data_IF_425557947996
#
_entry.id   IF_425557947996
#
_cell.length_a   1.000
_cell.length_b   1.000
_cell.length_c   1.000
_cell.angle_alpha   90.00
_cell.angle_beta   90.00
_cell.angle_gamma   90.00
#
_symmetry.space_group_name_H-M   'P 1'
#
loop_
_entity.id
_entity.type
_entity.pdbx_description
1 polymer ?
#
# COMPACT_ATOMS: atom_id res chain seq x y z
N UNK A 1 6.13 -11.30 -11.39
CA UNK A 1 7.00 -11.55 -10.60
C UNK A 1 7.15 -10.72 -8.92
N UNK A 2 6.53 -11.35 -8.00
CA UNK A 2 6.23 -10.64 -6.65
C UNK A 2 7.35 -10.56 -5.86
N UNK A 3 8.25 -9.61 -5.54
CA UNK A 3 8.97 -9.84 -4.40
C UNK A 3 8.50 -9.15 -2.89
N UNK A 4 8.87 -9.90 -2.10
CA UNK A 4 8.24 -9.68 -0.81
C UNK A 4 8.72 -8.79 0.70
N UNK A 5 10.04 -8.57 -0.40
CA UNK A 5 11.31 -8.40 0.89
C UNK A 5 11.21 -6.46 -0.52
N UNK A 6 10.44 -6.05 -1.50
CA UNK A 6 10.63 -4.97 -1.62
C UNK A 6 10.37 -3.88 -0.46
N UNK A 7 11.29 -2.99 -0.20
CA UNK A 7 11.29 -2.25 0.81
C UNK A 7 11.34 -0.69 0.30
N UNK A 8 10.10 -0.51 0.01
CA UNK A 8 9.44 0.80 0.14
C UNK A 8 9.17 1.76 1.10
N UNK A 9 10.03 1.24 2.35
CA UNK A 9 10.10 2.30 3.21
C UNK A 9 11.54 2.84 3.11
N UNK A 10 12.48 2.59 2.20
CA UNK A 10 13.94 3.01 2.11
C UNK A 10 13.83 4.49 1.95
N UNK A 11 13.99 5.32 2.95
CA UNK A 11 14.52 6.48 2.46
C UNK A 11 15.22 6.68 1.70
N UNK A 12 14.72 8.07 1.38
CA UNK A 12 15.71 8.97 0.25
C UNK A 12 15.05 10.53 0.13
N UNK A 13 15.34 11.36 -0.64
CA UNK A 13 14.88 12.63 -0.74
C UNK A 13 13.76 13.28 -1.76
N UNK A 14 14.58 12.36 -3.50
CA UNK A 14 14.01 12.79 -4.61
C UNK A 14 12.43 13.15 -4.67
N UNK A 15 11.55 11.98 -3.67
CA UNK A 15 10.67 12.10 -3.61
C UNK A 15 10.08 13.46 -3.22
N UNK A 16 10.63 14.12 -2.63
CA UNK A 16 10.63 16.06 -2.36
C UNK A 16 10.68 16.61 -3.55
N UNK A 17 11.35 16.60 -4.31
CA UNK A 17 11.90 17.11 -5.39
C UNK A 17 11.09 16.76 -6.99
N UNK A 18 10.53 15.90 -6.70
CA UNK A 18 9.45 15.14 -7.60
C UNK A 18 8.59 16.51 -7.73
N UNK A 19 7.87 17.11 -9.12
CA UNK A 19 7.11 18.08 -9.03
C UNK A 19 5.37 17.04 -8.61
N UNK A 20 4.71 17.78 -7.85
CA UNK A 20 3.37 17.17 -7.68
C UNK A 20 1.89 18.08 -7.92
N UNK A 21 1.42 17.65 -9.19
CA UNK A 21 0.12 18.83 -9.39
C UNK A 21 -0.61 18.12 -8.10
N UNK A 22 -1.11 18.97 -6.96
CA UNK A 22 -1.83 18.69 -6.13
C UNK A 22 -3.26 18.67 -5.95
N UNK A 23 -4.35 18.50 -5.62
CA UNK A 23 -5.97 18.48 -5.68
C UNK A 23 -6.22 20.01 -4.86
N UNK A 24 -6.82 20.58 -5.74
CA UNK A 24 -7.23 21.89 -4.52
C UNK A 24 -8.11 21.39 -3.56
N UNK A 25 -7.69 21.89 -2.31
CA UNK A 25 -8.82 21.93 -1.08
C UNK A 25 -9.90 22.33 -1.26
N UNK A 26 -10.92 21.40 -0.75
CA UNK A 26 -12.25 22.17 -1.62
C UNK A 26 -13.80 20.94 -0.86
N UNK A 27 -15.02 21.42 -0.47
CA UNK A 27 -15.68 20.42 -0.84
C UNK A 27 -15.73 19.45 -2.05
N UNK A 28 -16.34 18.61 -1.78
CA UNK A 28 -16.56 17.45 -3.70
C UNK A 28 -18.35 16.85 -2.78
N UNK A 29 -18.68 16.33 -3.71
CA UNK A 29 -20.15 15.54 -3.55
C UNK A 29 -19.79 14.24 -2.27
N UNK A 30 -19.09 13.57 -2.25
CA UNK A 30 -18.88 12.50 -1.51
C UNK A 30 -17.70 12.90 -0.38
N UNK A 31 -16.85 13.89 -0.81
CA UNK A 31 -15.46 13.85 0.08
C UNK A 31 -14.81 15.58 0.11
N UNK A 32 -14.28 15.45 1.14
CA UNK A 32 -13.61 17.10 1.38
C UNK A 32 -11.92 16.85 1.10
N UNK A 33 -11.23 17.26 0.08
CA UNK A 33 -9.47 17.66 0.32
C UNK A 33 -9.32 18.72 1.15
N UNK A 34 -8.54 18.29 2.58
CA UNK A 34 -8.26 19.26 3.28
C UNK A 34 -6.41 19.71 2.88
N UNK A 35 -6.43 20.44 3.79
CA UNK A 35 -4.58 20.80 3.70
C UNK A 35 -4.11 21.30 4.53
N UNK A 36 -2.65 20.71 4.93
CA UNK A 36 -1.85 21.28 6.32
C UNK A 36 -0.13 21.24 5.99
N UNK A 37 0.40 21.69 6.96
CA UNK A 37 1.89 21.87 6.86
C UNK A 37 2.65 20.64 7.52
N UNK A 38 3.51 20.19 7.20
CA UNK A 38 4.55 19.49 8.38
C UNK A 38 6.04 19.88 8.62
N UNK A 39 6.30 20.19 9.40
CA UNK A 39 8.04 20.99 9.24
C UNK A 39 8.95 19.65 10.39
N UNK A 40 7.75 18.69 10.86
CA UNK A 40 8.56 17.13 11.02
C UNK A 40 7.47 16.35 11.74
N UNK A 41 8.25 15.15 11.21
CA UNK A 41 7.12 14.01 11.57
C UNK A 41 7.71 13.01 11.65
N UNK A 42 7.67 11.41 11.69
CA UNK A 42 8.51 10.34 11.45
C UNK A 42 7.91 9.78 10.24
N UNK A 43 9.07 9.10 9.29
CA UNK A 43 8.79 8.45 8.12
C UNK A 43 9.66 7.20 8.35
N UNK A 44 8.72 5.84 8.20
CA UNK A 44 9.40 4.77 8.44
C UNK A 44 10.48 4.63 9.99
N UNK A 45 9.87 4.89 10.52
CA UNK A 45 10.85 5.13 12.06
C UNK A 45 11.41 5.91 12.13
N UNK A 46 11.84 6.40 10.90
CA UNK A 46 12.70 8.24 11.43
C UNK A 46 12.25 9.11 11.57
N UNK A 47 13.15 9.97 12.45
CA UNK A 47 11.95 11.15 12.81
C UNK A 47 12.84 12.28 11.40
N UNK A 48 12.40 13.03 11.19
CA UNK A 48 12.09 14.17 10.10
C UNK A 48 12.22 15.40 10.03
N UNK A 49 13.16 15.77 10.03
CA UNK A 49 12.83 17.81 10.13
C UNK A 49 12.80 18.09 8.44
N UNK A 50 12.24 18.63 8.33
CA UNK A 50 12.06 19.32 6.72
C UNK A 50 12.79 20.59 6.88
N UNK A 51 13.37 21.12 5.74
CA UNK A 51 14.00 22.32 5.71
C UNK A 51 13.25 23.21 5.10
N UNK A 52 12.36 23.04 4.56
CA UNK A 52 11.02 23.82 4.54
C UNK A 52 9.67 23.36 4.64
N UNK A 53 8.44 23.52 5.35
CA UNK A 53 7.09 22.74 5.52
C UNK A 53 7.02 22.34 4.36
N UNK A 54 6.44 20.77 4.02
CA UNK A 54 6.03 20.06 3.59
C UNK A 54 4.54 20.44 3.72
N UNK A 55 3.80 20.36 2.31
CA UNK A 55 2.08 20.75 2.21
C UNK A 55 1.65 19.38 2.11
N UNK A 56 0.40 19.20 2.86
CA UNK A 56 -0.28 17.66 2.61
C UNK A 56 -1.19 17.91 2.68
N UNK A 57 -1.66 17.08 2.09
CA UNK A 57 -3.26 16.85 1.44
C UNK A 57 -4.25 15.89 2.06
N UNK A 58 -5.25 16.13 2.41
CA UNK A 58 -5.69 14.56 3.28
C UNK A 58 -7.71 14.63 2.50
N UNK A 59 -7.84 13.38 2.08
CA UNK A 59 -9.04 13.55 2.03
C UNK A 59 -10.31 12.83 3.50
N UNK A 60 -10.94 13.63 3.39
CA UNK A 60 -12.23 13.27 4.86
C UNK A 60 -13.20 12.47 3.65
N UNK A 61 -13.75 11.45 4.49
CA UNK A 61 -14.71 11.18 4.29
C UNK A 61 -16.35 11.76 4.42
N UNK A 62 -17.38 11.41 3.93
CA UNK A 62 -18.74 12.27 3.99
C UNK A 62 -19.13 11.91 6.17
N UNK A 63 -18.32 10.70 6.45
CA UNK A 63 -18.00 10.85 8.14
C UNK A 63 -17.59 11.29 8.93
N UNK A 64 -16.75 12.09 8.10
CA UNK A 64 -15.37 12.88 8.40
C UNK A 64 -14.20 12.52 9.21
N UNK A 65 -14.57 11.65 8.54
CA UNK A 65 -12.89 10.30 9.23
C UNK A 65 -11.98 10.84 7.98
N UNK A 66 -10.66 10.84 7.89
CA UNK A 66 -9.50 10.56 7.01
C UNK A 66 -9.54 9.72 6.50
N UNK A 67 -10.19 9.29 5.43
CA UNK A 67 -10.07 8.22 4.32
C UNK A 67 -8.24 8.06 4.08
N UNK A 68 -7.42 9.12 3.60
CA UNK A 68 -6.28 8.99 2.86
C UNK A 68 -5.60 10.15 3.17
N UNK A 69 -4.33 10.05 2.98
CA UNK A 69 -3.51 11.48 2.94
C UNK A 69 -2.37 11.19 2.07
N UNK A 70 -1.35 11.94 1.60
CA UNK A 70 -0.18 11.95 1.20
C UNK A 70 1.05 12.21 1.84
N UNK A 71 0.71 11.84 3.05
CA UNK A 71 2.04 12.49 4.40
C UNK A 71 3.17 11.77 3.86
N UNK A 72 4.27 12.14 4.28
CA UNK A 72 5.77 12.22 4.03
C UNK A 72 6.14 10.84 3.50
N UNK A 73 5.53 9.83 4.71
CA UNK A 73 5.94 8.31 4.33
C UNK A 73 5.00 7.53 3.13
N UNK A 74 3.82 8.12 3.39
CA UNK A 74 2.93 7.49 2.11
C UNK A 74 3.86 8.02 1.43
N UNK A 75 4.21 9.14 0.46
CA UNK A 75 5.05 9.44 -0.76
C UNK A 75 6.23 8.94 -0.69
N UNK A 76 7.09 8.43 -0.05
CA UNK A 76 8.47 7.72 -0.09
C UNK A 76 7.42 6.53 -0.46
N UNK A 77 6.85 6.06 -0.10
CA UNK A 77 6.52 4.76 -0.44
C UNK A 77 5.73 4.54 -2.36
N UNK A 78 4.77 5.38 -2.14
CA UNK A 78 4.56 5.88 -3.69
C UNK A 78 6.04 5.46 -4.44
N UNK A 79 6.79 6.78 -4.03
CA UNK A 79 7.88 6.83 -5.25
C UNK A 79 8.54 6.05 -4.95
N UNK A 80 8.98 5.37 -4.15
CA UNK A 80 9.78 4.10 -4.21
C UNK A 80 9.29 2.91 -5.21
N UNK A 81 7.81 3.18 -5.03
CA UNK A 81 7.30 1.64 -5.78
C UNK A 81 7.28 2.82 -7.51
N UNK A 82 6.60 3.92 -7.74
CA UNK A 82 6.93 3.89 -8.67
C UNK A 82 8.54 3.83 -9.23
N UNK A 83 9.31 4.15 -8.59
CA UNK A 83 10.89 4.13 -9.47
C UNK A 83 10.83 2.87 -9.68
N UNK A 84 10.42 1.85 -8.92
CA UNK A 84 10.46 0.40 -9.57
C UNK A 84 9.95 -0.12 -10.55
N UNK A 85 8.53 0.55 -11.15
CA UNK A 85 7.32 0.59 -12.03
C UNK A 85 7.99 0.64 -13.93
N UNK A 86 7.67 0.12 -14.70
CA UNK A 86 8.17 0.43 -16.25
C UNK A 86 6.91 -0.20 -16.69
N UNK A 87 6.87 0.24 -18.48
CA UNK A 87 6.10 -0.55 -19.06
C UNK A 87 4.66 0.13 -19.26
N UNK A 88 3.83 -0.94 -19.59
CA UNK A 88 1.89 -0.75 -19.00
C UNK A 88 1.88 -1.17 -17.63
N UNK A 89 1.52 0.22 -17.52
CA UNK A 89 1.16 -0.11 -15.59
C UNK A 89 -0.42 -0.53 -15.59
N UNK A 90 -1.30 -0.85 -14.72
CA UNK A 90 -2.26 -1.38 -13.62
C UNK A 90 -1.92 -0.45 -12.38
N UNK A 91 -3.27 0.06 -12.08
CA UNK A 91 -3.08 0.81 -10.99
C UNK A 91 -3.95 0.41 -10.32
N UNK A 92 -4.31 -0.47 -8.70
CA UNK A 92 -5.42 -0.61 -8.13
C UNK A 92 -6.04 0.32 -7.31
N UNK A 93 -6.51 1.38 -7.59
CA UNK A 93 -6.67 2.89 -6.27
C UNK A 93 -6.06 3.98 -7.31
N UNK A 94 -7.09 4.95 -7.77
CA UNK A 94 -6.49 6.19 -7.76
C UNK A 94 -6.13 7.07 -6.48
N UNK A 95 -6.72 7.14 -5.07
CA UNK A 95 -6.32 7.97 -4.18
C UNK A 95 -6.35 9.46 -4.66
N UNK A 96 -5.05 10.17 -4.01
CA UNK A 96 -4.67 11.57 -4.73
C UNK A 96 -4.14 11.40 -5.49
N UNK A 97 -4.10 10.77 -6.42
CA UNK A 97 -2.94 10.12 -8.10
C UNK A 97 -1.93 10.85 -8.04
N UNK A 98 -1.21 10.54 -6.35
CA UNK A 98 0.12 10.79 -6.57
C UNK A 98 0.66 9.68 -6.69
N UNK A 99 0.97 8.05 -6.93
CA UNK A 99 1.54 7.13 -7.56
C UNK A 99 1.76 7.55 -9.22
N UNK A 100 0.68 7.80 -9.90
CA UNK A 100 0.66 7.53 -11.31
C UNK A 100 1.77 8.84 -11.79
N UNK A 101 1.41 10.55 -10.82
CA UNK A 101 2.40 11.26 -11.44
C UNK A 101 4.01 10.74 -11.17
N UNK A 102 4.42 9.87 -10.07
CA UNK A 102 5.71 9.77 -9.76
C UNK A 102 6.02 8.57 -11.11
N UNK A 103 5.48 7.49 -11.44
CA UNK A 103 5.49 6.81 -12.08
C UNK A 103 5.44 7.18 -13.72
N UNK A 104 5.19 8.53 -14.09
CA UNK A 104 4.35 8.88 -15.82
C UNK A 104 5.62 9.06 -16.39
N UNK A 105 6.99 9.35 -15.44
CA UNK A 105 8.63 9.91 -16.61
C UNK A 105 9.20 8.56 -16.82
N UNK A 106 8.65 7.41 -16.77
CA UNK A 106 9.37 6.19 -16.89
C UNK A 106 8.86 4.79 -17.32
N UNK A 107 7.28 5.55 -17.62
CA UNK A 107 6.56 3.86 -18.29
C UNK A 107 6.23 4.33 -19.04
N UNK A 108 5.05 3.40 -20.00
CA UNK A 108 4.85 3.57 -21.55
C UNK A 108 2.90 4.21 -21.46
N UNK A 109 2.13 3.36 -20.32
CA UNK A 109 0.85 3.37 -19.97
C UNK A 109 0.57 3.32 -18.70
N UNK A 110 -0.31 4.14 -18.24
CA UNK A 110 -0.99 4.37 -16.84
C UNK A 110 -2.75 3.58 -17.22
N UNK A 111 -2.89 2.56 -16.89
CA UNK A 111 -4.68 2.42 -16.23
C UNK A 111 -4.40 2.39 -14.66
N UNK A 112 -5.97 3.02 -14.34
CA UNK A 112 -5.97 3.22 -13.16
C UNK A 112 -7.43 2.45 -12.96
N UNK A 113 -7.68 1.90 -11.85
CA UNK A 113 -9.22 1.58 -11.65
C UNK A 113 -9.58 1.71 -10.29
N UNK A 114 -10.18 2.72 -10.53
CA UNK A 114 -11.40 3.38 -9.08
C UNK A 114 -12.52 2.69 -9.25
N UNK A 115 -12.89 3.18 -7.64
CA UNK A 115 -14.67 2.72 -7.54
C UNK A 115 -14.92 3.61 -7.42
N UNK A 116 -14.72 4.62 -6.56
CA UNK A 116 -15.61 5.95 -6.67
C UNK A 116 -15.38 6.59 -7.81
N UNK A 117 -16.20 6.91 -8.77
CA UNK A 117 -16.31 7.56 -9.90
C UNK A 117 -16.31 9.32 -8.91
N UNK A 118 -16.96 9.97 -8.41
CA UNK A 118 -16.90 11.05 -8.32
C UNK A 118 -15.36 11.59 -7.71
N UNK A 119 -14.43 10.10 -7.07
CA UNK A 119 -13.59 10.74 -7.05
C UNK A 119 -12.32 10.74 -7.92
N UNK A 120 -12.48 9.13 -9.13
CA UNK A 120 -11.94 9.85 -10.50
C UNK A 120 -11.87 10.92 -11.00
N UNK A 121 -13.58 11.63 -11.18
CA UNK A 121 -13.96 13.01 -11.83
C UNK A 121 -13.12 13.96 -11.34
N UNK A 122 -12.63 14.05 -10.04
CA UNK A 122 -12.18 14.65 -9.07
C UNK A 122 -10.54 15.31 -9.45
N UNK A 123 -9.98 13.97 -9.36
CA UNK A 123 -8.43 13.54 -9.05
C UNK A 123 -7.62 12.81 -10.38
N UNK A 124 -8.84 12.17 -11.11
CA UNK A 124 -8.16 11.69 -12.41
C UNK A 124 -7.39 12.37 -13.20
N UNK A 125 -8.24 13.72 -13.42
CA UNK A 125 -7.49 15.43 -14.20
C UNK A 125 -6.41 15.39 -13.74
N UNK A 126 -6.10 15.62 -12.29
CA UNK A 126 -4.69 16.09 -12.35
C UNK A 126 -3.53 14.93 -12.50
N UNK A 127 -3.82 13.70 -12.27
CA UNK A 127 -3.06 12.63 -13.21
C UNK A 127 -2.88 12.68 -14.35
N UNK A 128 -3.82 12.96 -14.57
CA UNK A 128 -4.03 13.28 -16.36
C UNK A 128 -2.90 14.40 -16.96
N UNK A 129 -2.77 15.70 -16.46
CA UNK A 129 -2.20 16.42 -16.82
C UNK A 129 -0.36 16.00 -17.05
N UNK A 130 -0.20 15.43 -15.66
CA UNK A 130 1.30 14.83 -15.83
C UNK A 130 1.05 13.50 -16.64
N UNK A 131 0.83 13.21 -16.48
CA UNK A 131 0.54 11.85 -17.68
C UNK A 131 1.23 12.42 -19.29
N UNK A 132 0.16 13.36 -19.89
CA UNK A 132 0.41 14.25 -20.80
C UNK A 132 1.14 14.97 -20.99
N UNK A 133 1.66 15.51 -19.93
CA UNK A 133 3.50 16.70 -19.93
C UNK A 133 4.93 15.63 -20.00
N UNK A 134 4.45 13.60 -19.49
CA UNK A 134 5.25 13.29 -19.74
C UNK A 134 5.08 12.15 -21.12
N UNK A 135 4.04 12.51 -22.03
CA UNK A 135 3.98 12.12 -23.48
C UNK A 135 3.08 10.37 -23.16
N UNK A 136 2.94 10.15 -22.31
CA UNK A 136 1.85 8.62 -21.94
C UNK A 136 1.10 8.54 -21.97
N UNK A 137 0.01 7.35 -22.20
CA UNK A 137 -1.24 7.35 -22.16
C UNK A 137 -1.57 7.17 -20.61
N UNK A 138 -3.16 7.67 -20.18
CA UNK A 138 -3.51 7.51 -19.15
C UNK A 138 -4.73 7.30 -19.58
N UNK A 139 -5.31 6.49 -18.52
CA UNK A 139 -7.15 6.04 -18.35
C UNK A 139 -7.09 6.01 -16.95
N UNK A 140 -8.59 6.38 -16.52
CA UNK A 140 -9.54 5.70 -15.58
C UNK A 140 -10.40 5.02 -15.45
N UNK A 141 -10.50 3.92 -15.40
CA UNK A 141 -11.71 2.79 -14.81
C UNK A 141 -12.85 2.82 -14.34
N UNK A 142 -13.92 3.17 -14.27
CA UNK A 142 -14.39 3.12 -12.74
C UNK A 142 -15.11 1.54 -12.83
N UNK A 143 -14.52 0.98 -11.34
CA UNK A 143 -14.52 -0.51 -10.86
C UNK A 143 -13.94 -0.78 -9.78
N UNK A 144 -14.27 -2.07 -9.46
CA UNK A 144 -13.44 -2.71 -8.55
C UNK A 144 -12.29 -3.40 -8.72
N UNK A 145 -10.89 -3.22 -8.08
CA UNK A 145 -9.83 -3.77 -8.39
C UNK A 145 -9.89 -5.78 -8.33
N UNK A 146 -10.70 -5.76 -7.23
CA UNK A 146 -11.34 -6.66 -7.15
C UNK A 146 -11.79 -8.12 -8.80
N UNK A 147 -12.44 -6.63 -8.48
CA UNK A 147 -13.04 -7.80 -9.63
C UNK A 147 -12.52 -7.90 -11.59
N UNK A 148 -11.89 -6.43 -11.06
CA UNK A 148 -11.16 -6.28 -12.51
C UNK A 148 -10.22 -7.70 -12.34
N UNK A 149 -9.30 -7.94 -11.83
CA UNK A 149 -8.31 -8.99 -11.64
C UNK A 149 -8.95 -9.98 -10.90
N UNK A 150 -10.22 -10.22 -11.07
CA UNK A 150 -10.96 -11.65 -11.26
C UNK A 150 -11.04 -12.03 -12.31
N UNK A 151 -11.65 -11.11 -13.41
CA UNK A 151 -12.04 -11.27 -15.07
C UNK A 151 -10.95 -11.93 -15.30
N UNK A 152 -11.32 -12.96 -16.50
CA UNK A 152 -10.15 -13.22 -17.50
C UNK A 152 -9.40 -11.89 -18.12
N UNK A 153 -8.06 -12.11 -18.39
CA UNK A 153 -7.30 -11.11 -18.57
C UNK A 153 -7.44 -10.70 -19.99
N UNK A 154 -7.63 -9.36 -20.48
CA UNK A 154 -7.58 -8.83 -21.61
C UNK A 154 -6.76 -7.89 -22.02
N UNK A 155 -5.82 -7.55 -21.01
CA UNK A 155 -4.13 -6.88 -21.11
C UNK A 155 -3.67 -7.26 -20.25
N UNK A 156 -2.96 -7.36 -20.72
CA UNK A 156 -1.24 -7.45 -19.44
C UNK A 156 -0.23 -6.65 -19.33
N UNK A 157 0.08 -6.56 -18.31
CA UNK A 157 0.42 -5.02 -17.97
C UNK A 157 2.38 -5.96 -17.82
N UNK A 158 3.12 -4.90 -17.59
CA UNK A 158 5.02 -4.78 -17.16
C UNK A 158 4.80 -4.74 -15.49
N UNK A 159 3.64 -3.78 -15.14
CA UNK A 159 3.51 -3.19 -13.32
C UNK A 159 2.43 -3.42 -13.59
N UNK A 160 2.16 -4.45 -12.03
CA UNK A 160 1.11 -3.70 -11.66
C UNK A 160 1.27 -3.43 -10.02
N UNK A 161 0.85 -2.11 -9.63
CA UNK A 161 1.21 -1.75 -8.11
C UNK A 161 -0.60 -1.53 -7.81
N UNK A 162 -0.52 -1.58 -6.28
CA UNK A 162 -2.13 -1.98 -5.53
C UNK A 162 -1.74 -1.25 -4.24
N UNK A 163 -2.60 -0.22 -4.04
CA UNK A 163 -2.99 0.38 -2.72
C UNK A 163 -4.54 0.80 -2.49
N UNK A 164 -5.22 -0.40 -2.70
CA UNK A 164 -6.51 -0.26 -2.17
C UNK A 164 -7.11 -0.62 -0.63
N UNK A 165 -5.90 -0.26 0.30
CA UNK A 165 -6.58 -0.63 1.36
C UNK A 165 -5.94 0.73 2.77
N UNK A 166 -6.91 1.05 3.60
CA UNK A 166 -6.80 2.36 4.62
C UNK A 166 -5.87 2.22 5.17
N UNK A 167 -5.10 1.53 5.70
CA UNK A 167 -4.34 1.61 6.87
C UNK A 167 -3.10 0.38 6.65
N UNK A 168 -1.98 0.50 7.78
CA UNK A 168 -0.73 -0.07 7.28
C UNK A 168 -0.90 -1.22 8.08
N UNK A 169 -1.74 -2.20 8.42
CA UNK A 169 -2.25 -2.87 9.37
C UNK A 169 -2.02 -4.10 8.80
N UNK A 170 -1.32 -5.38 9.35
CA UNK A 170 -0.86 -6.79 9.24
C UNK A 170 -2.05 -7.48 9.16
N UNK A 171 -3.07 -7.04 9.90
CA UNK A 171 -4.22 -7.91 9.76
C UNK A 171 -5.13 -8.36 7.50
N UNK A 172 -4.70 -6.84 7.17
CA UNK A 172 -4.89 -6.65 5.71
C UNK A 172 -4.18 -8.21 5.13
N UNK A 173 -3.18 -8.23 5.23
CA UNK A 173 -2.18 -9.30 4.25
C UNK A 173 -2.59 -10.16 3.80
N UNK A 174 -4.01 -10.94 4.34
CA UNK A 174 -4.36 -12.53 3.78
C UNK A 174 -4.97 -11.70 2.14
N UNK A 175 -6.02 -10.88 2.24
CA UNK A 175 -6.37 -10.12 1.76
C UNK A 175 -5.47 -9.53 0.63
N UNK A 176 -4.46 -9.00 1.17
CA UNK A 176 -3.74 -8.28 0.11
C UNK A 176 -2.64 -9.58 -0.97
N UNK A 177 -2.44 -10.28 -0.41
CA UNK A 177 -1.98 -11.80 -0.91
C UNK A 177 -2.94 -11.98 -1.53
N UNK A 178 -4.28 -12.75 -1.67
CA UNK A 178 -5.30 -12.51 -2.38
C UNK A 178 -5.23 -11.99 -3.94
N UNK A 179 -5.20 -10.60 -4.04
CA UNK A 179 -5.34 -9.65 -4.98
C UNK A 179 -3.66 -9.36 -5.51
N UNK A 180 -2.72 -9.66 -4.87
CA UNK A 180 -1.55 -10.11 -5.62
C UNK A 180 -1.75 -11.47 -6.53
N UNK A 181 -2.07 -12.70 -6.06
CA UNK A 181 -2.17 -13.71 -6.55
C UNK A 181 -3.13 -13.53 -7.71
N UNK A 182 -4.29 -13.33 -7.69
CA UNK A 182 -5.54 -12.53 -8.82
C UNK A 182 -4.30 -11.22 -9.92
N UNK A 183 -3.67 -10.88 -9.05
CA UNK A 183 -2.75 -9.64 -10.28
C UNK A 183 -1.71 -10.57 -11.13
N UNK A 184 -1.40 -11.84 -10.59
CA UNK A 184 -0.71 -12.50 -11.14
C UNK A 184 -0.64 -13.20 -12.62
N UNK A 185 -2.46 -13.58 -12.80
CA UNK A 185 -2.51 -13.62 -14.26
C UNK A 185 -2.51 -12.26 -15.07
N UNK A 186 -2.58 -11.13 -14.51
CA UNK A 186 -2.93 -10.16 -15.88
C UNK A 186 -1.27 -9.18 -16.07
N UNK A 187 -0.01 -10.24 -15.88
CA UNK A 187 1.41 -9.85 -15.85
C UNK A 187 1.83 -10.06 -17.21
N UNK A 188 2.35 -9.65 -17.92
CA UNK A 188 3.30 -9.95 -19.04
C UNK A 188 4.53 -10.60 -18.58
N UNK A 189 5.62 -11.59 -19.30
CA UNK A 189 6.31 -12.44 -18.68
C UNK A 189 7.74 -10.91 -18.61
N UNK A 190 8.17 -11.60 -17.65
CA UNK A 190 8.67 -10.86 -16.56
C UNK A 190 8.28 -9.17 -16.07
N UNK A 191 6.70 -9.41 -15.69
CA UNK A 191 5.92 -8.26 -15.26
C UNK A 191 6.23 -8.33 -13.70
N UNK A 192 5.59 -7.23 -13.10
CA UNK A 192 6.47 -7.17 -11.71
C UNK A 192 5.01 -6.99 -10.87
N UNK A 193 4.65 -7.12 -9.57
CA UNK A 193 3.73 -6.65 -8.51
C UNK A 193 4.30 -5.88 -7.45
N UNK A 194 3.73 -4.91 -7.29
CA UNK A 194 3.94 -4.01 -6.28
C UNK A 194 3.16 -3.36 -5.14
N UNK A 195 3.68 -3.55 -4.18
CA UNK A 195 2.03 -3.53 -3.09
C UNK A 195 2.57 -3.00 -2.52
N UNK A 196 1.38 -1.74 -1.82
CA UNK A 196 2.24 -0.45 -0.79
C UNK A 196 2.40 -0.92 0.68
N UNK A 197 3.32 -0.78 0.84
CA UNK A 197 3.81 -0.87 2.32
C UNK A 197 3.56 -2.37 2.65
N UNK A 198 3.72 -3.15 1.65
CA UNK A 198 3.49 -4.78 2.00
C UNK A 198 4.88 -5.04 2.72
N UNK A 199 6.17 -5.04 2.81
CA UNK A 199 7.34 -5.44 3.28
C UNK A 199 7.09 -4.43 4.89
N UNK A 200 6.19 -3.65 4.89
CA UNK A 200 6.11 -3.21 6.40
C UNK A 200 5.27 -3.57 6.90
N UNK A 201 4.15 -4.04 6.58
CA UNK A 201 3.04 -4.87 7.20
C UNK A 201 3.76 -6.22 7.58
N UNK A 202 4.80 -6.49 6.94
CA UNK A 202 5.20 -8.07 6.93
C UNK A 202 5.92 -7.83 8.44
N UNK A 203 6.87 -7.25 8.51
CA UNK A 203 7.83 -7.03 9.39
C UNK A 203 6.82 -6.28 11.06
N UNK A 204 5.71 -6.08 10.99
CA UNK A 204 4.53 -5.50 11.94
C UNK A 204 4.75 -6.94 12.54
N UNK A 205 3.74 -8.00 10.87
CA UNK A 205 3.46 -9.28 11.38
C UNK A 205 4.72 -9.92 12.57
N UNK A 206 6.09 -9.99 11.65
CA UNK A 206 6.93 -10.61 12.34
C UNK A 206 7.05 -10.49 13.64
N UNK A 207 7.29 -8.57 13.90
CA UNK A 207 7.16 -8.40 15.34
C UNK A 207 6.61 -8.91 16.57
N UNK A 208 5.47 -8.98 15.92
CA UNK A 208 3.98 -9.64 16.97
C UNK A 208 4.52 -11.05 17.16
N UNK A 209 4.82 -11.76 15.95
CA UNK A 209 5.15 -13.12 16.36
C UNK A 209 6.57 -13.65 17.37
N UNK A 210 7.07 -12.17 16.94
CA UNK A 210 8.61 -12.60 18.25
C UNK A 210 7.86 -12.17 19.72
N UNK A 211 6.75 -11.45 20.00
CA UNK A 211 6.23 -10.66 20.80
C UNK A 211 5.45 -12.30 21.32
N UNK A 212 4.61 -12.62 20.84
CA UNK A 212 3.61 -14.43 20.74
C UNK A 212 5.01 -15.70 21.17
N UNK A 213 5.65 -15.73 20.77
CA UNK A 213 6.53 -16.75 20.79
C UNK A 213 7.47 -16.25 22.29
N UNK A 214 8.17 -15.56 22.42
CA UNK A 214 8.17 -14.95 23.28
C UNK A 214 7.83 -15.67 24.98
N UNK A 215 6.18 -15.16 24.80
CA UNK A 215 4.61 -15.27 25.86
C UNK A 215 5.37 -17.33 25.92
N UNK A 216 5.07 -17.24 27.80
CA UNK A 216 5.34 -18.51 27.39
C UNK A 216 3.83 -19.31 27.08
N UNK A 217 3.91 -20.95 26.42
CA UNK A 217 2.77 -21.37 25.36
C UNK A 217 1.68 -20.92 26.68
N UNK A 218 1.13 -21.54 27.68
CA UNK A 218 0.16 -21.70 28.63
C UNK A 218 -0.35 -20.18 28.37
N UNK A 219 -0.07 -19.13 28.00
CA UNK A 219 -0.24 -18.01 27.99
C UNK A 219 -0.66 -17.10 27.00
N UNK A 220 -0.22 -17.54 25.63
CA UNK A 220 0.19 -17.18 24.52
C UNK A 220 -1.34 -16.91 23.81
N UNK A 221 -2.46 -17.77 23.95
CA UNK A 221 -3.77 -18.12 23.63
C UNK A 221 -4.76 -16.93 24.44
N UNK A 222 -4.88 -16.64 25.57
CA UNK A 222 -5.24 -15.48 26.74
C UNK A 222 -4.49 -14.33 25.96
N UNK A 223 -3.13 -14.11 25.67
CA UNK A 223 -2.66 -12.89 25.39
C UNK A 223 -2.74 -12.41 24.44
N UNK A 224 -3.52 -13.72 23.10
CA UNK A 224 -3.91 -12.98 21.73
C UNK A 224 -5.30 -12.69 21.79
N UNK A 225 -6.16 -13.38 22.97
CA UNK A 225 -7.55 -12.98 23.30
C UNK A 225 -7.82 -11.44 23.94
N UNK A 226 -6.87 -11.25 24.35
CA UNK A 226 -6.51 -10.20 25.12
C UNK A 226 -5.91 -8.73 24.48
N UNK A 227 -5.37 -8.92 23.47
CA UNK A 227 -4.37 -8.37 22.62
C UNK A 227 -5.70 -7.75 20.94
N UNK A 228 -6.51 -9.07 21.01
CA UNK A 228 -7.47 -8.81 19.34
C UNK A 228 -8.60 -7.74 19.73
N UNK A 229 -8.26 -6.59 19.55
CA UNK A 229 -8.90 -5.41 19.62
C UNK A 229 -10.22 -5.28 18.18
N UNK A 230 -9.46 -6.06 17.11
CA UNK A 230 -10.57 -7.22 15.94
C UNK A 230 -10.20 -8.49 16.26
N UNK A 231 -10.88 -9.04 15.39
CA UNK A 231 -11.31 -10.66 14.99
C UNK A 231 -10.03 -10.66 14.22
N UNK A 232 -9.84 -9.77 13.66
CA UNK A 232 -8.91 -9.97 12.05
C UNK A 232 -7.21 -10.01 13.06
N UNK A 233 -6.78 -9.54 13.90
CA UNK A 233 -5.20 -9.55 14.01
C UNK A 233 -5.71 -11.13 15.11
N UNK A 234 -6.53 -11.37 15.80
CA UNK A 234 -6.80 -13.22 15.99
C UNK A 234 -6.36 -14.01 15.25
N UNK A 235 -7.64 -14.03 14.11
CA UNK A 235 -7.01 -14.49 12.82
C UNK A 235 -5.65 -14.88 12.50
N UNK A 236 -5.34 -14.09 12.33
CA UNK A 236 -3.70 -14.17 11.72
C UNK A 236 -3.41 -14.69 12.76
N UNK A 237 -2.70 -14.10 13.63
CA UNK A 237 -1.83 -14.71 14.65
C UNK A 237 -2.37 -16.21 15.52
N UNK A 238 -3.37 -16.46 15.20
CA UNK A 238 -4.07 -17.90 15.54
C UNK A 238 -3.24 -19.20 15.14
N UNK A 239 -3.02 -19.86 13.54
CA UNK A 239 -1.82 -20.76 13.38
C UNK A 239 -0.84 -20.31 13.51
N UNK A 240 0.01 -19.42 14.24
CA UNK A 240 1.05 -19.59 14.74
C UNK A 240 1.22 -19.75 16.60
N UNK A 241 -0.01 -19.96 16.95
CA UNK A 241 -0.33 -20.25 18.69
C UNK A 241 -0.58 -21.71 18.28
N UNK A 242 -1.06 -22.09 17.18
CA UNK A 242 -1.42 -23.68 17.42
C UNK A 242 -0.18 -24.19 17.19
N UNK A 243 0.41 -23.97 15.93
CA UNK A 243 2.14 -24.58 15.38
C UNK A 243 3.03 -24.31 16.48
N UNK A 244 2.72 -23.56 17.19
CA UNK A 244 3.99 -23.60 18.45
C UNK A 244 3.15 -23.13 19.78
N UNK A 245 2.17 -23.99 20.30
CA UNK A 245 1.65 -24.77 21.08
C UNK A 245 2.70 -25.02 22.82
N UNK A 246 3.78 -25.30 21.91
CA UNK A 246 5.14 -25.90 23.30
C UNK A 246 5.92 -24.80 23.21
N UNK A 247 6.89 -25.03 24.04
CA UNK A 247 8.01 -24.21 24.19
C UNK A 247 8.89 -24.44 23.20
N UNK A 248 9.32 -22.66 22.42
CA UNK A 248 9.95 -22.97 20.90
C UNK A 248 11.60 -23.05 21.57
N UNK A 249 11.93 -24.01 20.89
CA UNK A 249 13.76 -24.69 21.23
C UNK A 249 14.41 -23.89 19.86
N UNK A 250 13.93 -23.47 18.79
CA UNK A 250 14.80 -22.87 17.94
C UNK A 250 13.99 -21.32 17.77
N UNK A 251 14.04 -20.19 17.96
CA UNK A 251 13.65 -18.96 17.40
C UNK A 251 13.93 -18.90 16.03
N UNK A 252 14.97 -19.20 15.14
CA UNK A 252 15.12 -18.90 13.89
C UNK A 252 14.67 -19.39 12.92
N UNK A 253 14.17 -20.79 13.14
CA UNK A 253 13.18 -21.44 11.97
C UNK A 253 11.72 -21.36 12.36
N UNK A 254 11.32 -21.13 13.48
CA UNK A 254 9.90 -20.21 13.98
C UNK A 254 9.70 -19.06 13.32
N UNK A 255 10.66 -18.38 13.09
CA UNK A 255 10.35 -16.88 12.45
C UNK A 255 10.56 -17.08 11.00
N UNK A 256 11.58 -18.12 10.24
CA UNK A 256 11.01 -18.60 9.17
C UNK A 256 10.28 -19.04 8.70
N UNK A 257 9.37 -19.95 9.38
CA UNK A 257 8.01 -20.02 8.80
C UNK A 257 6.71 -19.53 9.16
N UNK A 258 7.09 -18.51 10.02
CA UNK A 258 5.90 -17.24 10.48
C UNK A 258 6.42 -16.11 8.84
N UNK A 259 7.46 -16.20 8.63
CA UNK A 259 7.74 -15.33 7.40
C UNK A 259 6.90 -15.93 6.23
N UNK A 260 6.75 -17.47 6.29
CA UNK A 260 6.61 -18.25 4.98
C UNK A 260 5.27 -17.73 5.03
N UNK A 261 4.69 -18.62 6.11
CA UNK A 261 3.47 -18.36 6.34
C UNK A 261 2.63 -17.41 5.64
N UNK A 262 2.86 -15.95 6.12
CA UNK A 262 2.42 -14.75 5.85
C UNK A 262 2.61 -14.29 4.42
N UNK A 263 3.54 -14.80 3.83
CA UNK A 263 3.78 -14.02 2.10
C UNK A 263 3.02 -15.34 1.27
N UNK A 264 2.41 -16.41 1.60
CA UNK A 264 1.96 -17.11 0.82
C UNK A 264 0.09 -16.92 0.57
#
# INVERSE_FOLDING_TARGET
MFDPNFDDCRWQTAWMQAPLIQVMPGVYPTFRVTSWQLTETTVCEQPVRFSEPVEVRGLIDSAGTLWMSDVPQERVMMYNNAQASRGDVLVGGLGLGIYPQYAAGHVSSITVIERDAELAGVIGPTAAIAADAAGISFEVRAGSVEDALSAEPTTHYDTIFLDTWHQLDPAGLPHINRLRDLAAGHLKPDGRILLWGYAWMVRLFMEACVQLLNTPPAQRRAMLDAAARSSDAAALLGPVVERYSGPVTDMEEALAWCQAYIVQ
#
